data_IF_899046331498
#
_entry.id   IF_899046331498
#
_cell.length_a   1.000
_cell.length_b   1.000
_cell.length_c   1.000
_cell.angle_alpha   90.00
_cell.angle_beta   90.00
_cell.angle_gamma   90.00
#
_symmetry.space_group_name_H-M   'P 1'
#
loop_
_entity.id
_entity.type
_entity.pdbx_description
1 polymer ?
#
# COMPACT_ATOMS: atom_id res chain seq x y z
N UNK A 1 -45.70 8.88 8.47
CA UNK A 1 -44.72 7.87 9.31
C UNK A 1 -44.85 6.45 8.34
N UNK A 2 -43.70 6.45 7.63
CA UNK A 2 -42.38 6.46 7.43
C UNK A 2 -41.02 6.58 6.51
N UNK A 3 -42.12 6.73 5.45
CA UNK A 3 -41.26 6.15 4.10
C UNK A 3 -40.06 6.91 3.81
N UNK A 4 -39.82 8.58 4.08
CA UNK A 4 -38.70 9.23 4.38
C UNK A 4 -37.62 8.98 5.18
N UNK A 5 -38.12 7.85 6.33
CA UNK A 5 -37.32 7.49 7.49
C UNK A 5 -36.68 6.45 6.79
N UNK A 6 -37.24 5.74 6.16
CA UNK A 6 -36.10 4.33 4.92
C UNK A 6 -35.49 4.75 4.19
N UNK A 7 -35.44 5.60 3.66
CA UNK A 7 -34.57 6.27 2.45
C UNK A 7 -33.63 6.94 3.15
N UNK A 8 -33.56 8.00 4.28
CA UNK A 8 -32.68 8.15 5.05
C UNK A 8 -31.58 7.11 5.50
N UNK A 9 -32.10 6.31 6.06
CA UNK A 9 -31.01 5.19 6.46
C UNK A 9 -30.42 4.27 5.87
N UNK A 10 -31.05 3.96 4.57
CA UNK A 10 -30.34 3.38 3.20
C UNK A 10 -29.19 4.72 2.32
N UNK A 11 -29.61 5.31 2.18
CA UNK A 11 -28.42 6.32 1.79
C UNK A 11 -27.57 6.74 3.16
N UNK A 12 -27.71 6.80 4.42
CA UNK A 12 -26.40 7.04 5.05
C UNK A 12 -25.87 5.37 4.97
N UNK A 13 -26.25 4.26 5.28
CA UNK A 13 -25.23 3.24 5.21
C UNK A 13 -24.32 3.02 3.80
N UNK A 14 -24.92 3.25 2.46
CA UNK A 14 -24.06 3.39 1.27
C UNK A 14 -22.83 3.80 1.46
N UNK A 15 -23.29 5.38 2.17
CA UNK A 15 -22.11 6.24 2.11
C UNK A 15 -21.00 5.78 3.05
N UNK A 16 -21.67 5.09 4.12
CA UNK A 16 -20.53 4.45 5.23
C UNK A 16 -19.99 3.42 4.78
N UNK A 17 -20.70 2.81 3.98
CA UNK A 17 -19.99 1.42 3.37
C UNK A 17 -18.65 1.83 2.48
N UNK A 18 -19.08 2.90 1.08
CA UNK A 18 -18.37 3.18 0.10
C UNK A 18 -17.15 4.34 0.74
N UNK A 19 -17.12 4.98 1.95
CA UNK A 19 -15.98 5.85 2.67
C UNK A 19 -14.95 4.33 4.00
N UNK A 20 -15.61 3.39 4.17
CA UNK A 20 -14.76 2.49 4.49
C UNK A 20 -14.16 1.54 3.72
N UNK A 21 -14.68 0.93 2.58
CA UNK A 21 -14.29 0.25 1.18
C UNK A 21 -12.70 1.25 1.05
N UNK A 22 -13.32 2.39 1.00
CA UNK A 22 -12.32 3.26 0.42
C UNK A 22 -10.87 3.63 1.07
N UNK A 23 -11.07 3.76 2.26
CA UNK A 23 -9.96 3.89 3.35
C UNK A 23 -9.25 2.55 3.22
N UNK A 24 -9.82 1.21 3.19
CA UNK A 24 -9.17 0.37 3.12
C UNK A 24 -8.60 -0.16 2.57
N UNK A 25 -9.29 0.04 0.94
CA UNK A 25 -7.90 -0.03 -0.41
C UNK A 25 -7.39 1.08 -0.16
N UNK A 26 -7.53 2.63 0.23
CA UNK A 26 -6.41 2.78 0.24
C UNK A 26 -4.92 3.24 1.07
N UNK A 27 -5.61 2.24 2.18
CA UNK A 27 -4.44 2.06 3.48
C UNK A 27 -3.60 1.15 2.97
N UNK A 28 -4.43 -0.13 2.47
CA UNK A 28 -3.61 -1.09 1.98
C UNK A 28 -2.82 -0.96 0.65
N UNK A 29 -3.03 -0.48 -0.22
CA UNK A 29 -2.30 0.40 -1.56
C UNK A 29 -0.82 1.42 -0.89
N UNK A 30 -1.16 2.32 -0.28
CA UNK A 30 -0.05 3.11 0.56
C UNK A 30 0.38 1.86 1.42
N UNK A 31 0.05 1.28 2.17
CA UNK A 31 1.37 0.48 2.77
C UNK A 31 2.00 -0.77 1.68
N UNK A 32 1.92 -1.04 0.95
CA UNK A 32 2.33 -1.74 -0.04
C UNK A 32 3.41 -0.68 -0.91
N UNK A 33 3.25 0.33 -1.55
CA UNK A 33 3.71 1.36 -2.46
C UNK A 33 4.37 1.65 -1.25
N UNK A 34 4.62 2.00 0.13
CA UNK A 34 5.35 2.72 0.91
C UNK A 34 6.52 1.89 0.79
N UNK A 35 6.14 0.20 1.46
CA UNK A 35 7.00 -0.80 1.81
C UNK A 35 8.05 -1.03 0.32
N UNK A 36 7.61 -1.00 -1.04
CA UNK A 36 8.38 -0.90 -2.09
C UNK A 36 9.12 0.77 -2.04
N UNK A 37 8.78 1.82 -2.17
CA UNK A 37 9.85 2.71 -1.71
C UNK A 37 10.57 2.71 -0.78
N UNK A 38 10.20 2.73 0.30
CA UNK A 38 11.21 2.77 0.88
C UNK A 38 12.39 1.65 1.07
N UNK A 39 12.25 -0.03 0.47
CA UNK A 39 13.13 -0.86 0.00
C UNK A 39 13.74 -0.28 -0.92
N UNK A 40 13.40 0.42 -1.94
CA UNK A 40 14.16 1.41 -2.85
C UNK A 40 15.08 2.00 -2.31
N UNK A 41 14.55 3.34 -1.64
CA UNK A 41 15.58 3.87 -0.89
C UNK A 41 16.66 3.63 0.02
N UNK A 42 16.18 2.55 1.12
CA UNK A 42 17.36 1.49 1.51
C UNK A 42 18.24 0.85 0.50
N UNK A 43 17.84 1.02 -0.53
CA UNK A 43 18.77 -0.15 -1.92
C UNK A 43 20.03 0.76 -2.34
N UNK A 44 19.36 2.28 -2.66
CA UNK A 44 19.76 3.65 -3.38
C UNK A 44 21.20 3.78 -1.99
N UNK A 45 20.33 4.00 -1.10
CA UNK A 45 21.77 4.30 0.49
C UNK A 45 22.53 3.34 0.35
N UNK A 46 22.82 2.17 -0.39
CA UNK A 46 23.50 1.41 -0.10
C UNK A 46 23.24 -0.11 1.20
N UNK A 47 22.29 0.37 1.38
CA UNK A 47 22.11 -0.70 2.09
C UNK A 47 21.58 -2.50 1.64
N UNK A 48 22.48 -3.71 2.46
CA UNK A 48 22.14 -4.86 2.33
C UNK A 48 20.94 -5.32 2.32
N UNK A 49 20.42 -5.96 0.79
CA UNK A 49 19.02 -6.44 0.19
C UNK A 49 18.76 -7.63 1.84
N UNK A 50 19.46 -7.92 2.48
CA UNK A 50 18.70 -9.07 3.34
C UNK A 50 18.51 -8.62 4.54
N UNK A 51 19.62 -7.19 4.99
CA UNK A 51 18.26 -6.14 5.77
C UNK A 51 17.03 -5.37 5.92
N UNK A 52 16.85 -5.16 4.11
CA UNK A 52 15.78 -4.49 3.98
C UNK A 52 14.68 -5.45 3.34
N UNK A 53 15.09 -6.38 3.37
CA UNK A 53 14.11 -7.83 3.27
C UNK A 53 13.59 -7.93 5.00
N UNK A 54 14.40 -7.59 5.68
CA UNK A 54 14.13 -7.86 7.17
C UNK A 54 13.34 -6.82 7.67
N UNK A 55 13.56 -5.39 7.60
CA UNK A 55 13.04 -4.30 8.19
C UNK A 55 11.88 -4.33 7.13
N UNK A 56 11.96 -4.31 6.02
CA UNK A 56 10.13 -3.91 5.38
C UNK A 56 9.61 -5.08 4.91
N UNK A 57 9.79 -6.63 5.83
CA UNK A 57 9.18 -7.72 5.49
C UNK A 57 8.88 -8.13 4.31
N UNK A 58 9.76 -7.95 3.12
CA UNK A 58 9.26 -8.19 1.98
C UNK A 58 10.48 -9.17 1.68
N UNK A 59 10.11 -10.48 0.71
CA UNK A 59 11.09 -11.27 0.41
C UNK A 59 11.96 -11.34 -0.42
N UNK A 60 13.30 -11.27 0.26
CA UNK A 60 14.89 -11.01 -0.71
C UNK A 60 14.55 -11.28 -2.11
N UNK A 61 13.74 -12.34 -2.37
CA UNK A 61 13.87 -12.17 -3.83
C UNK A 61 13.28 -10.88 -4.78
N UNK A 62 12.19 -10.15 -3.72
CA UNK A 62 11.82 -9.09 -4.38
C UNK A 62 12.43 -7.92 -4.15
N UNK A 63 13.21 -7.90 -3.42
CA UNK A 63 14.17 -6.56 -2.80
C UNK A 63 15.38 -6.85 -3.67
N UNK A 64 15.54 -8.20 -4.32
CA UNK A 64 16.35 -7.98 -5.53
C UNK A 64 16.27 -7.55 -6.82
N UNK A 65 14.91 -7.77 -7.27
CA UNK A 65 14.30 -7.57 -8.18
C UNK A 65 14.05 -6.23 -8.42
N UNK A 66 14.11 -5.56 -7.05
CA UNK A 66 13.90 -4.50 -7.27
C UNK A 66 15.41 -3.58 -6.83
N UNK A 67 16.24 -4.16 -6.32
CA UNK A 67 17.79 -3.44 -6.68
C UNK A 67 17.67 -3.80 -8.56
N UNK A 68 17.83 -4.65 -8.98
CA UNK A 68 17.70 -4.70 -10.10
C UNK A 68 17.48 -3.68 -11.15
N UNK A 69 16.14 -3.79 -10.93
CA UNK A 69 15.40 -2.51 -11.69
C UNK A 69 15.77 -1.24 -11.60
N UNK A 70 16.65 -0.74 -10.20
CA UNK A 70 16.64 0.27 -10.05
C UNK A 70 18.18 0.46 -10.60
N UNK A 71 19.02 -0.57 -10.86
CA UNK A 71 20.18 -0.35 -11.51
C UNK A 71 20.37 -0.26 -13.08
N UNK A 72 19.33 -0.90 -13.47
CA UNK A 72 18.99 -0.32 -14.97
C UNK A 72 18.40 0.95 -15.10
N UNK A 73 17.42 1.33 -14.85
CA UNK A 73 17.20 2.59 -14.59
C UNK A 73 18.19 3.70 -14.71
N UNK A 74 18.91 3.34 -13.63
CA UNK A 74 20.19 4.38 -13.52
C UNK A 74 21.44 4.08 -14.98
N UNK A 75 21.16 3.11 -15.84
CA UNK A 75 22.49 2.62 -17.12
C UNK A 75 21.15 4.00 -18.42
#
# INVERSE_FOLDING_TARGET
>A
MDLIRELTIKYDSGKEAGIAIGQEQGRQEGAEQKAIEDAKSLLIEGDSPEKIARCIKLPIEKVLELKSQLEAEKK
#
